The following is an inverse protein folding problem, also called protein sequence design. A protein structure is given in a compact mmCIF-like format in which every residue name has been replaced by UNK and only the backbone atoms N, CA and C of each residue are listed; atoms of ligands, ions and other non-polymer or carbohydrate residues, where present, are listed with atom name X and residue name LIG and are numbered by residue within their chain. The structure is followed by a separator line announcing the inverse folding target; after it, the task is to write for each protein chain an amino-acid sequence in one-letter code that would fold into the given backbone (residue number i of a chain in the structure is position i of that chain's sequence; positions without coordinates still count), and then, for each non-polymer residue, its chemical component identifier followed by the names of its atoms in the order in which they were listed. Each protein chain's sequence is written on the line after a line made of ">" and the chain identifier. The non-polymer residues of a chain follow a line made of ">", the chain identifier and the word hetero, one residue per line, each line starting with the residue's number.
data_IF_693920312207
#
_entry.id   IF_693920312207
#
_cell.length_a   1.000
_cell.length_b   1.000
_cell.length_c   1.000
_cell.angle_alpha   90.00
_cell.angle_beta   90.00
_cell.angle_gamma   90.00
#
_symmetry.space_group_name_H-M   'P 1'
#
loop_
_entity.id
_entity.type
_entity.pdbx_description
1 polymer ?
#
# COMPACT_ATOMS: atom_id res chain seq x y z
N UNK A 1 -8.50 -43.73 46.45
CA UNK A 1 -7.04 -43.03 46.83
C UNK A 1 -6.58 -42.09 45.63
N UNK A 2 -7.28 -43.04 44.62
CA UNK A 2 -6.60 -42.95 42.81
C UNK A 2 -6.44 -41.65 42.27
N UNK A 3 -7.65 -40.84 42.68
CA UNK A 3 -7.90 -40.02 41.90
C UNK A 3 -7.57 -38.50 42.40
N UNK A 4 -6.86 -38.79 43.39
CA UNK A 4 -6.38 -37.61 44.06
C UNK A 4 -5.16 -36.93 43.80
N UNK A 5 -4.24 -38.00 43.26
CA UNK A 5 -2.84 -38.68 42.90
C UNK A 5 -2.71 -38.24 41.78
N UNK A 6 -3.90 -38.41 40.78
CA UNK A 6 -3.88 -37.87 39.15
C UNK A 6 -4.20 -36.51 39.22
N UNK A 7 -5.09 -35.61 39.90
CA UNK A 7 -5.37 -34.60 39.80
C UNK A 7 -4.19 -33.69 40.37
N UNK A 8 -3.63 -34.24 41.00
CA UNK A 8 -2.15 -33.44 41.73
C UNK A 8 -1.04 -33.51 40.72
N UNK A 9 -0.63 -34.85 39.96
CA UNK A 9 0.16 -34.71 39.17
C UNK A 9 -0.22 -33.88 37.53
N UNK A 10 -1.41 -33.98 37.40
CA UNK A 10 -1.85 -32.98 36.25
C UNK A 10 -1.92 -31.62 36.37
N UNK A 11 -2.08 -31.01 37.71
CA UNK A 11 -2.14 -29.71 38.35
C UNK A 11 -0.26 -29.34 37.71
N UNK A 12 0.27 -30.39 38.76
CA UNK A 12 1.92 -30.28 38.81
C UNK A 12 2.31 -30.22 37.28
N UNK A 13 2.19 -30.69 35.88
CA UNK A 13 2.67 -30.97 34.56
C UNK A 13 1.82 -29.82 34.35
N UNK A 14 1.01 -29.51 34.14
CA UNK A 14 0.26 -27.73 33.92
C UNK A 14 1.00 -26.91 34.07
N UNK A 15 1.23 -26.96 35.06
CA UNK A 15 2.43 -25.60 35.86
C UNK A 15 3.51 -25.77 35.79
N UNK A 16 4.02 -26.66 35.11
CA UNK A 16 5.17 -27.14 34.73
C UNK A 16 5.32 -26.62 33.33
N UNK A 17 4.87 -26.69 32.32
CA UNK A 17 4.00 -26.29 30.81
C UNK A 17 4.49 -24.82 30.87
N UNK A 18 3.25 -24.38 31.44
CA UNK A 18 3.22 -22.65 31.63
C UNK A 18 4.49 -22.06 31.86
N UNK A 19 5.26 -22.66 33.30
CA UNK A 19 6.33 -22.40 33.53
C UNK A 19 7.29 -21.95 32.13
N UNK A 20 7.27 -23.00 31.41
CA UNK A 20 8.68 -23.24 30.36
C UNK A 20 8.08 -22.66 29.43
N UNK A 21 6.94 -21.94 28.93
CA UNK A 21 6.40 -21.24 28.03
C UNK A 21 6.92 -19.89 28.08
N UNK A 22 6.83 -19.43 30.20
CA UNK A 22 7.25 -18.03 30.11
C UNK A 22 8.14 -17.57 30.49
N UNK A 23 9.27 -18.75 29.87
CA UNK A 23 11.02 -18.61 30.20
C UNK A 23 11.60 -18.27 28.17
N UNK A 24 10.28 -18.63 27.49
CA UNK A 24 10.39 -18.26 26.00
C UNK A 24 10.57 -16.22 26.10
N UNK A 25 11.64 -16.30 25.69
CA UNK A 25 11.81 -14.50 25.00
C UNK A 25 10.47 -14.54 24.19
N UNK A 26 9.68 -13.43 23.92
CA UNK A 26 8.85 -13.36 22.94
C UNK A 26 9.68 -11.91 21.89
N UNK A 27 10.12 -12.88 20.83
CA UNK A 27 10.20 -12.15 19.45
C UNK A 27 9.54 -11.71 19.46
N UNK A 28 9.38 -9.79 19.60
CA UNK A 28 8.42 -9.36 18.78
C UNK A 28 9.48 -8.76 17.72
N UNK A 29 8.53 -8.90 16.32
CA UNK A 29 9.29 -8.73 15.39
C UNK A 29 9.24 -7.40 14.98
N UNK A 30 9.21 -6.36 15.86
CA UNK A 30 8.27 -4.66 15.37
C UNK A 30 9.37 -3.73 15.59
N UNK A 31 10.86 -4.23 16.32
CA UNK A 31 11.33 -3.44 15.91
C UNK A 31 12.30 -2.53 15.66
N UNK A 32 11.86 -2.83 14.13
CA UNK A 32 12.67 -1.61 13.09
C UNK A 32 11.47 -1.26 12.08
N UNK A 33 10.26 -1.52 12.75
CA UNK A 33 8.94 -1.28 11.96
C UNK A 33 8.68 0.30 11.47
N UNK A 34 9.40 1.24 13.07
CA UNK A 34 9.28 2.57 13.31
C UNK A 34 10.24 3.19 12.11
N UNK A 35 11.90 2.72 12.23
CA UNK A 35 12.24 3.51 11.32
C UNK A 35 12.10 2.69 9.55
N UNK A 36 11.75 1.75 9.27
CA UNK A 36 11.02 1.35 8.51
C UNK A 36 9.96 2.16 7.54
N UNK A 37 9.04 2.56 8.40
CA UNK A 37 7.64 3.20 7.91
C UNK A 37 8.58 4.95 7.92
N UNK A 38 9.25 5.67 8.70
CA UNK A 38 10.14 6.53 8.84
C UNK A 38 10.85 7.32 7.82
N UNK A 39 11.68 6.13 7.57
CA UNK A 39 12.57 6.05 6.19
C UNK A 39 11.80 5.85 4.84
N UNK A 40 10.67 4.96 4.74
CA UNK A 40 9.83 4.93 3.70
C UNK A 40 8.91 6.06 3.51
N UNK A 41 8.63 6.74 4.90
CA UNK A 41 7.22 7.66 4.66
C UNK A 41 7.54 8.87 3.62
N UNK A 42 8.48 9.31 3.17
CA UNK A 42 8.64 10.26 2.35
C UNK A 42 8.62 9.92 0.94
N UNK A 43 9.65 8.74 0.80
CA UNK A 43 9.77 8.28 -0.15
C UNK A 43 8.24 7.69 -1.18
N UNK A 44 7.20 6.85 0.13
CA UNK A 44 6.54 6.81 -0.23
C UNK A 44 5.10 7.81 -0.41
N UNK A 45 4.96 8.68 -0.15
CA UNK A 45 4.51 9.93 -0.34
C UNK A 45 4.59 10.13 -1.92
N UNK A 46 6.08 10.25 -2.30
CA UNK A 46 6.42 10.72 -4.10
C UNK A 46 5.96 9.42 -4.46
N UNK A 47 6.53 7.80 -4.32
CA UNK A 47 5.94 7.00 -5.33
C UNK A 47 3.79 7.10 -5.20
N UNK A 48 3.64 6.95 -3.95
CA UNK A 48 2.13 7.38 -4.27
C UNK A 48 1.48 8.54 -5.16
N UNK A 49 2.33 9.63 -4.92
CA UNK A 49 1.77 10.69 -5.56
C UNK A 49 2.11 10.53 -7.26
N UNK A 50 3.00 9.72 -7.60
CA UNK A 50 3.40 9.73 -9.23
C UNK A 50 2.35 8.70 -9.22
N UNK A 51 2.12 7.38 -8.89
CA UNK A 51 1.16 6.55 -8.91
C UNK A 51 -0.27 6.63 -9.28
N UNK A 52 -0.68 7.84 -8.99
CA UNK A 52 -1.92 8.84 -8.62
C UNK A 52 -2.34 9.83 -9.77
N UNK A 53 -1.11 9.95 -10.20
CA UNK A 53 -1.15 11.14 -11.07
C UNK A 53 -1.77 11.18 -12.20
N UNK A 54 -2.28 9.73 -13.04
CA UNK A 54 -3.57 9.99 -13.68
C UNK A 54 -4.53 10.18 -13.48
N UNK A 55 -4.95 10.30 -12.11
CA UNK A 55 -6.36 9.71 -11.37
C UNK A 55 -7.16 10.83 -11.83
N UNK A 56 -6.29 12.50 -12.03
CA UNK A 56 -7.44 13.77 -12.05
C UNK A 56 -7.64 13.49 -13.64
N UNK A 57 -7.12 13.23 -14.47
CA UNK A 57 -7.63 13.24 -15.97
C UNK A 57 -8.10 12.87 -16.21
N UNK A 58 -8.56 11.07 -15.47
CA UNK A 58 -9.62 10.54 -15.64
C UNK A 58 -10.97 10.72 -14.96
N UNK A 59 -10.60 10.58 -13.80
CA UNK A 59 -12.30 10.95 -12.85
C UNK A 59 -12.99 12.27 -13.26
N UNK A 60 -11.66 13.55 -13.83
CA UNK A 60 -12.29 14.72 -13.74
C UNK A 60 -13.23 14.92 -14.98
N UNK A 61 -12.57 14.35 -15.99
CA UNK A 61 -13.67 14.22 -17.10
C UNK A 61 -15.11 13.49 -17.24
N UNK A 62 -15.07 12.50 -16.14
CA UNK A 62 -16.06 12.24 -15.45
C UNK A 62 -17.14 13.22 -15.20
N UNK A 63 -16.61 14.12 -14.12
CA UNK A 63 -17.23 14.95 -13.20
C UNK A 63 -17.46 15.70 -14.11
N UNK A 64 -16.93 16.11 -15.21
CA UNK A 64 -17.16 17.51 -16.38
C UNK A 64 -18.33 17.32 -17.21
N UNK A 65 -18.80 15.84 -17.43
CA UNK A 65 -19.63 15.39 -18.21
C UNK A 65 -21.49 15.45 -17.21
N UNK A 66 -21.16 16.10 -16.29
CA UNK A 66 -22.24 15.99 -15.34
C UNK A 66 -22.90 17.14 -14.61
N UNK A 67 -22.37 18.46 -15.29
CA UNK A 67 -22.47 19.40 -14.52
C UNK A 67 -24.11 20.67 -15.30
N UNK A 68 -24.51 19.60 -16.07
CA UNK A 68 -25.98 21.06 -16.43
C UNK A 68 -27.08 20.18 -15.86
N UNK A 69 -27.83 20.63 -15.02
CA UNK A 69 -29.33 20.25 -14.92
C UNK A 69 -30.05 21.60 -15.13
N UNK A 70 -31.40 21.80 -15.96
CA UNK A 70 -31.88 22.71 -16.18
C UNK A 70 -32.65 23.04 -15.04
N UNK A 71 -32.53 24.44 -14.44
CA UNK A 71 -33.60 25.19 -13.37
C UNK A 71 -34.84 25.39 -13.10
N UNK A 72 -35.12 24.95 -15.05
CA UNK A 72 -36.94 24.79 -14.96
C UNK A 72 -37.68 23.64 -14.58
N UNK A 73 -38.49 24.38 -14.33
CA UNK A 73 -39.78 23.51 -13.18
C UNK A 73 -40.31 22.55 -14.36
N UNK A 74 -40.14 20.91 -13.93
CA UNK A 74 -40.18 19.56 -14.99
C UNK A 74 -42.11 19.89 -15.34
N UNK A 75 -43.16 20.05 -16.04
CA UNK A 75 -43.99 19.77 -16.09
C UNK A 75 -45.20 18.64 -15.39
N UNK A 76 -46.01 18.50 -15.48
CA UNK A 76 -46.86 17.37 -14.85
C UNK A 76 -46.45 16.19 -15.45
N UNK A 77 -46.16 14.87 -14.70
CA UNK A 77 -45.83 13.82 -15.02
C UNK A 77 -44.11 13.51 -14.65
N UNK A 78 -43.79 15.00 -13.99
CA UNK A 78 -42.27 14.92 -13.19
C UNK A 78 -41.20 14.01 -13.54
N UNK A 79 -41.21 13.41 -14.16
CA UNK A 79 -39.69 12.50 -14.69
C UNK A 79 -39.00 13.09 -15.73
N UNK A 80 -37.69 12.78 -15.67
CA UNK A 80 -36.93 13.27 -16.81
C UNK A 80 -35.46 12.07 -16.75
N UNK A 81 -35.31 11.50 -17.93
CA UNK A 81 -34.28 10.81 -18.13
C UNK A 81 -33.31 11.59 -19.20
N UNK A 82 -32.03 11.19 -18.61
CA UNK A 82 -31.06 11.78 -19.51
C UNK A 82 -29.76 10.75 -19.57
N UNK A 83 -29.09 10.63 -20.79
CA UNK A 83 -28.46 9.42 -21.16
C UNK A 83 -26.99 10.33 -21.84
N UNK A 84 -25.97 10.65 -20.64
CA UNK A 84 -24.65 11.03 -21.21
C UNK A 84 -23.74 10.08 -21.84
N UNK A 85 -22.90 10.12 -22.15
CA UNK A 85 -21.99 9.34 -22.83
C UNK A 85 -20.96 9.83 -22.10
N UNK A 86 -19.98 9.41 -21.15
CA UNK A 86 -18.59 10.29 -20.78
C UNK A 86 -17.60 8.99 -21.13
N UNK A 87 -16.18 9.82 -21.74
CA UNK A 87 -15.15 8.53 -22.13
C UNK A 87 -13.86 9.55 -21.48
N UNK A 88 -13.14 9.46 -20.91
CA UNK A 88 -12.30 9.07 -20.48
C UNK A 88 -10.86 8.71 -21.00
N UNK A 89 -9.60 9.10 -21.41
CA UNK A 89 -8.67 8.57 -21.89
C UNK A 89 -7.36 9.20 -21.71
N UNK A 90 -6.43 8.13 -20.90
CA UNK A 90 -5.08 8.66 -19.98
C UNK A 90 -4.27 8.38 -21.00
N UNK A 91 -3.35 9.77 -21.65
CA UNK A 91 -2.66 9.33 -22.48
C UNK A 91 -1.35 8.46 -22.13
N UNK A 92 -1.10 7.70 -23.17
CA UNK A 92 -0.10 6.52 -22.70
C UNK A 92 1.63 7.22 -21.98
N UNK A 93 1.84 8.36 -21.94
CA UNK A 93 3.21 9.05 -21.39
C UNK A 93 2.53 9.26 -19.81
N UNK A 94 1.14 8.94 -19.68
CA UNK A 94 1.14 8.94 -17.80
C UNK A 94 0.23 8.00 -17.59
N UNK A 95 0.29 6.72 -18.04
CA UNK A 95 0.19 5.57 -17.60
C UNK A 95 1.34 4.77 -16.79
N UNK A 96 2.50 5.38 -17.21
CA UNK A 96 4.05 4.73 -16.72
C UNK A 96 4.73 5.74 -16.03
N UNK A 97 5.82 5.76 -15.24
CA UNK A 97 6.43 6.65 -14.61
C UNK A 97 7.96 6.04 -14.37
N UNK A 98 9.12 6.84 -14.54
CA UNK A 98 10.27 6.08 -13.99
C UNK A 98 11.15 6.09 -12.90
N UNK A 99 10.98 5.87 -11.77
CA UNK A 99 11.19 5.55 -10.78
C UNK A 99 12.66 6.30 -10.26
N UNK A 100 13.67 5.98 -11.52
CA UNK A 100 15.04 6.65 -10.95
C UNK A 100 15.08 8.25 -11.53
N UNK A 101 14.28 8.86 -11.63
CA UNK A 101 14.27 10.18 -12.43
C UNK A 101 13.37 10.98 -10.93
N UNK A 102 12.86 9.77 -9.92
CA UNK A 102 11.79 10.72 -8.83
C UNK A 102 13.53 10.62 -7.75
N UNK A 103 13.47 12.06 -6.88
CA UNK A 103 13.94 12.47 -5.86
C UNK A 103 13.78 11.54 -4.81
N UNK A 104 14.04 9.93 -4.86
CA UNK A 104 13.87 9.05 -3.34
C UNK A 104 14.93 8.92 -2.63
N UNK A 105 14.74 9.08 -1.11
CA UNK A 105 16.22 9.31 -0.37
C UNK A 105 16.39 8.08 0.08
N UNK A 106 15.65 6.77 0.43
CA UNK A 106 15.98 5.58 1.16
C UNK A 106 15.55 4.20 0.03
N UNK A 107 14.11 4.90 -0.55
CA UNK A 107 14.10 3.80 -1.49
C UNK A 107 15.05 4.04 -2.65
N UNK A 108 15.27 2.26 -3.30
CA UNK A 108 15.91 2.47 -4.69
C UNK A 108 15.35 1.29 -5.44
N UNK A 109 15.58 1.20 -6.92
CA UNK A 109 15.36 0.16 -7.53
C UNK A 109 16.44 -0.79 -7.69
N UNK A 110 16.11 -2.08 -7.27
CA UNK A 110 17.29 -3.16 -7.34
C UNK A 110 17.87 -3.16 -8.33
N UNK A 111 19.05 -3.83 -8.16
CA UNK A 111 20.13 -3.71 -9.27
C UNK A 111 19.61 -5.16 -10.15
N UNK A 112 19.43 -4.69 -11.32
CA UNK A 112 19.25 -5.35 -12.50
C UNK A 112 17.83 -5.23 -12.97
N UNK A 113 16.75 -4.62 -12.46
CA UNK A 113 15.27 -4.56 -12.68
C UNK A 113 15.24 -3.20 -13.15
N UNK A 114 13.91 -3.29 -14.36
CA UNK A 114 13.55 -2.36 -15.04
C UNK A 114 13.01 -1.26 -14.09
N UNK A 115 13.63 0.24 -13.90
CA UNK A 115 13.17 1.22 -12.99
C UNK A 115 11.35 1.96 -13.43
N UNK A 116 11.13 1.50 -14.70
CA UNK A 116 9.94 1.87 -14.94
C UNK A 116 8.64 1.01 -14.50
N UNK A 117 7.74 1.52 -13.88
CA UNK A 117 6.54 1.36 -13.22
C UNK A 117 5.43 1.63 -13.45
N UNK A 118 4.39 1.23 -13.76
CA UNK A 118 2.70 0.78 -14.19
C UNK A 118 2.21 2.33 -12.92
N UNK A 119 1.48 3.65 -13.39
CA UNK A 119 0.50 4.05 -12.85
C UNK A 119 -1.19 3.57 -12.06
N UNK A 120 -1.90 4.61 -11.49
CA UNK A 120 -3.22 4.05 -11.56
C UNK A 120 -4.24 3.35 -12.71
N UNK A 121 -3.41 3.95 -13.46
CA UNK A 121 -4.35 3.75 -15.31
C UNK A 121 -3.33 3.39 -16.18
N UNK A 122 -2.54 2.77 -15.45
CA UNK A 122 -1.27 1.45 -16.55
C UNK A 122 -1.50 -0.02 -16.72
N UNK A 123 -0.79 -0.54 -17.13
CA UNK A 123 -0.97 -1.92 -17.14
C UNK A 123 -1.09 -2.84 -15.58
N UNK A 124 -1.46 -4.05 -15.64
CA UNK A 124 -1.45 -4.60 -14.88
C UNK A 124 -0.04 -5.19 -14.47
N UNK A 125 0.81 -4.81 -15.03
CA UNK A 125 2.13 -5.64 -14.96
C UNK A 125 2.67 -4.84 -13.40
N UNK A 126 4.05 -6.37 -13.10
CA UNK A 126 3.96 -5.68 -11.90
C UNK A 126 5.06 -4.80 -11.86
N UNK A 127 5.70 -3.97 -11.00
CA UNK A 127 7.04 -3.26 -10.82
C UNK A 127 8.34 -3.90 -10.69
N UNK A 128 9.13 -2.83 -10.39
CA UNK A 128 9.97 -3.72 -9.63
C UNK A 128 10.26 -3.54 -8.73
N UNK A 129 11.52 -4.36 -8.38
CA UNK A 129 11.72 -5.09 -7.03
C UNK A 129 12.13 -3.25 -6.45
N UNK A 130 11.97 -2.73 -5.30
CA UNK A 130 12.32 -1.78 -4.63
C UNK A 130 12.90 -2.11 -3.64
N UNK A 131 14.16 -1.68 -3.07
CA UNK A 131 14.90 -1.76 -1.87
C UNK A 131 14.76 -0.55 -0.78
N UNK A 132 15.21 -0.79 0.04
CA UNK A 132 15.02 0.75 1.64
C UNK A 132 16.20 0.21 2.32
N UNK A 133 16.91 1.13 2.42
CA UNK A 133 18.40 1.65 3.55
C UNK A 133 17.88 2.33 4.70
N UNK A 134 17.88 1.89 5.27
CA UNK A 134 18.36 3.17 6.44
C UNK A 134 19.59 4.26 6.63
N UNK A 135 20.52 4.39 6.13
CA UNK A 135 21.13 5.22 5.53
C UNK A 135 21.68 4.98 3.88
N UNK A 136 20.71 6.13 2.88
CA UNK A 136 21.05 6.26 1.83
C UNK A 136 22.62 5.63 0.88
N UNK A 137 23.48 6.89 2.12
CA UNK A 137 24.77 6.32 1.65
C UNK A 137 25.55 5.43 1.52
N UNK A 138 25.14 4.16 2.18
CA UNK A 138 26.18 3.07 2.97
C UNK A 138 24.82 1.93 2.26
N UNK A 139 25.83 1.08 1.65
CA UNK A 139 24.70 -0.25 1.07
C UNK A 139 24.23 -1.10 1.64
N UNK A 140 25.36 -1.40 2.86
CA UNK A 140 25.63 -2.64 4.30
C UNK A 140 24.16 -2.14 4.63
N UNK A 141 23.31 -0.77 4.88
CA UNK A 141 22.66 -0.53 5.81
C UNK A 141 21.06 -0.78 4.92
N UNK A 142 20.74 -1.91 4.33
CA UNK A 142 19.38 -2.35 3.77
C UNK A 142 18.69 -3.25 4.71
N UNK A 143 17.63 -2.51 5.22
CA UNK A 143 16.60 -2.69 5.94
C UNK A 143 15.35 -3.31 5.54
N UNK A 144 14.92 -3.47 4.28
CA UNK A 144 14.13 -4.74 3.25
C UNK A 144 14.13 -4.57 2.25
N UNK A 145 13.31 -4.84 1.02
CA UNK A 145 12.50 -4.86 -0.09
C UNK A 145 11.44 -5.48 -0.45
N UNK A 146 11.03 -5.03 -1.12
CA UNK A 146 9.35 -4.98 -1.77
C UNK A 146 8.72 -5.05 -3.14
#
# INVERSE_FOLDING_TARGET
>A
MTNRYKTITKIILSTLVLGFMALSPAKAQFGDIGAFLEAGANDASILTREYIKPFPTGFGTGLNAGFTESAAPKKLFGFSVQLRPSVAVVPSSDQSFDISTLNLEKIRVASGEDPVTQTISGSKDGGPLLEIFADPNDPNTKIGEF
#
